data_IF_394018575141
#
_entry.id   IF_394018575141
#
_cell.length_a   1.000
_cell.length_b   1.000
_cell.length_c   1.000
_cell.angle_alpha   90.00
_cell.angle_beta   90.00
_cell.angle_gamma   90.00
#
_symmetry.space_group_name_H-M   'P 1'
#
loop_
_entity.id
_entity.type
_entity.pdbx_description
1 polymer ?
#
# COMPACT_ATOMS: atom_id res chain seq x y z
N UNK A 1 -31.53 -8.20 3.98
CA UNK A 1 -30.21 -8.36 3.10
C UNK A 1 -28.78 -9.13 3.68
N UNK A 2 -28.30 -9.83 3.30
CA UNK A 2 -27.77 -10.99 4.29
C UNK A 2 -25.77 -10.98 3.62
N UNK A 3 -25.30 -9.83 4.74
CA UNK A 3 -24.16 -9.07 4.34
C UNK A 3 -22.61 -10.25 4.96
N UNK A 4 -23.28 -11.27 5.03
CA UNK A 4 -22.36 -12.84 4.94
C UNK A 4 -22.13 -13.57 4.02
N UNK A 5 -22.74 -12.75 2.72
CA UNK A 5 -22.98 -13.73 1.46
C UNK A 5 -21.94 -13.47 0.45
N UNK A 6 -21.60 -11.89 0.61
CA UNK A 6 -20.34 -11.49 -0.15
C UNK A 6 -18.92 -12.17 0.25
N UNK A 7 -18.82 -12.34 1.40
CA UNK A 7 -17.55 -12.72 1.94
C UNK A 7 -16.97 -14.30 1.46
N UNK A 8 -17.37 -15.21 0.60
CA UNK A 8 -17.35 -16.36 0.14
C UNK A 8 -16.88 -17.09 -0.84
N UNK A 9 -15.66 -15.99 -1.37
CA UNK A 9 -14.46 -16.32 -2.55
C UNK A 9 -13.39 -16.07 -2.02
N UNK A 10 -13.33 -16.81 -0.57
CA UNK A 10 -11.67 -16.66 0.13
C UNK A 10 -11.55 -18.02 0.40
N UNK A 11 -10.50 -18.90 0.37
CA UNK A 11 -10.01 -20.21 0.58
C UNK A 11 -10.98 -20.83 1.71
N UNK A 12 -11.31 -19.85 3.19
CA UNK A 12 -11.65 -20.21 4.36
C UNK A 12 -12.93 -20.60 3.96
N UNK A 13 -13.63 -21.11 3.04
CA UNK A 13 -14.94 -21.71 2.59
C UNK A 13 -14.87 -23.03 3.09
N UNK A 14 -14.05 -23.54 3.14
CA UNK A 14 -13.58 -25.31 4.16
C UNK A 14 -13.65 -24.99 5.40
N UNK A 15 -13.77 -24.50 6.26
CA UNK A 15 -13.67 -24.41 7.35
C UNK A 15 -14.67 -23.98 8.05
N UNK A 16 -16.10 -24.11 7.72
CA UNK A 16 -17.30 -23.85 7.84
C UNK A 16 -17.86 -24.55 9.67
N UNK A 17 -17.06 -24.84 10.35
CA UNK A 17 -17.86 -25.42 11.54
C UNK A 17 -17.71 -24.05 12.87
N UNK A 18 -19.15 -24.01 12.57
CA UNK A 18 -19.90 -23.54 13.97
C UNK A 18 -19.67 -21.62 13.51
N UNK A 19 -20.11 -21.10 12.69
CA UNK A 19 -20.22 -19.66 12.73
C UNK A 19 -21.44 -19.09 13.83
N UNK A 20 -20.85 -19.29 15.03
CA UNK A 20 -21.90 -18.69 16.78
C UNK A 20 -22.44 -17.51 16.51
N UNK A 21 -23.27 -17.19 16.19
CA UNK A 21 -24.14 -15.81 16.08
C UNK A 21 -24.04 -15.25 17.70
N UNK A 22 -23.25 -14.24 17.21
CA UNK A 22 -22.68 -13.79 18.74
C UNK A 22 -23.82 -12.69 19.39
N UNK A 23 -24.72 -12.79 20.23
CA UNK A 23 -25.09 -11.86 20.54
C UNK A 23 -25.27 -11.26 21.85
N UNK A 24 -25.20 -10.07 22.41
CA UNK A 24 -24.26 -9.40 23.24
C UNK A 24 -24.73 -8.02 23.68
N UNK A 25 -24.11 -7.35 24.80
CA UNK A 25 -24.10 -5.80 24.84
C UNK A 25 -22.90 -5.26 23.68
N UNK A 26 -22.79 -4.01 23.46
CA UNK A 26 -22.08 -3.39 22.69
C UNK A 26 -20.57 -3.72 22.76
N UNK A 27 -20.30 -3.10 24.42
CA UNK A 27 -19.08 -3.60 25.06
C UNK A 27 -18.66 -5.04 24.46
N UNK A 28 -19.37 -6.61 24.64
CA UNK A 28 -18.85 -7.98 24.50
C UNK A 28 -18.77 -7.63 22.82
N UNK A 29 -19.92 -7.18 21.93
CA UNK A 29 -19.28 -7.08 20.45
C UNK A 29 -18.66 -6.65 19.60
N UNK A 30 -17.64 -5.33 20.08
CA UNK A 30 -16.49 -4.74 20.22
C UNK A 30 -15.16 -5.65 20.47
N UNK A 31 -15.22 -6.22 21.52
CA UNK A 31 -14.38 -7.10 21.53
C UNK A 31 -14.16 -8.49 20.74
N UNK A 32 -15.37 -8.34 19.86
CA UNK A 32 -15.44 -9.84 19.07
C UNK A 32 -14.74 -9.40 17.68
N UNK A 33 -15.02 -8.18 17.40
CA UNK A 33 -14.95 -7.63 16.08
C UNK A 33 -13.37 -7.02 15.97
N UNK A 34 -13.05 -6.59 17.29
CA UNK A 34 -11.60 -6.23 17.62
C UNK A 34 -10.70 -7.29 17.07
N UNK A 35 -10.96 -8.80 17.96
CA UNK A 35 -10.35 -10.04 17.33
C UNK A 35 -10.36 -10.32 16.04
N UNK A 36 -11.63 -10.03 15.54
CA UNK A 36 -11.83 -10.17 14.11
C UNK A 36 -10.56 -9.61 13.51
N UNK A 37 -10.27 -7.99 13.56
CA UNK A 37 -9.88 -7.22 13.18
C UNK A 37 -8.41 -7.72 12.91
N UNK A 38 -7.87 -8.42 14.50
CA UNK A 38 -6.40 -8.89 14.83
C UNK A 38 -6.49 -10.28 13.19
N UNK A 39 -7.50 -10.99 13.31
CA UNK A 39 -7.54 -11.81 12.82
C UNK A 39 -7.21 -11.51 10.99
N UNK A 40 -7.89 -11.03 10.52
CA UNK A 40 -7.79 -10.08 9.00
C UNK A 40 -6.60 -9.81 8.85
N UNK A 41 -5.94 -9.00 10.15
CA UNK A 41 -4.40 -8.32 9.85
C UNK A 41 -3.12 -9.23 10.38
N UNK A 42 -3.16 -10.51 10.75
CA UNK A 42 -2.46 -11.89 10.70
C UNK A 42 -2.73 -12.49 9.27
N UNK A 43 -3.54 -12.26 8.74
CA UNK A 43 -4.12 -12.97 7.39
C UNK A 43 -3.20 -12.11 6.48
N UNK A 44 -3.03 -10.95 6.33
CA UNK A 44 -2.52 -9.60 5.51
C UNK A 44 -1.12 -9.78 5.69
N UNK A 45 -0.46 -10.03 7.15
CA UNK A 45 1.16 -10.53 6.89
C UNK A 45 1.45 -11.62 6.73
N UNK A 46 0.54 -12.80 7.01
CA UNK A 46 0.87 -14.02 5.95
C UNK A 46 0.95 -14.30 4.98
N UNK A 47 -0.17 -13.30 4.52
CA UNK A 47 -0.14 -13.13 2.71
C UNK A 47 1.11 -12.35 2.08
N UNK A 48 1.65 -11.45 2.94
CA UNK A 48 2.89 -10.64 2.47
C UNK A 48 4.20 -11.40 2.76
N UNK A 49 4.17 -12.46 3.76
CA UNK A 49 5.45 -13.21 4.07
C UNK A 49 5.23 -14.20 2.57
N UNK A 50 4.15 -14.38 2.11
CA UNK A 50 4.19 -15.26 0.46
C UNK A 50 4.46 -14.67 -0.79
N UNK A 51 4.30 -13.38 -0.80
CA UNK A 51 3.77 -13.04 -2.19
C UNK A 51 4.78 -11.86 -1.82
N UNK A 52 5.43 -10.77 -0.97
CA UNK A 52 6.14 -9.76 -0.98
C UNK A 52 5.02 -8.61 -1.48
N UNK A 53 3.84 -8.80 -1.15
CA UNK A 53 2.94 -7.44 -1.61
C UNK A 53 2.95 -6.57 -1.02
N UNK A 54 3.30 -6.56 0.37
CA UNK A 54 3.69 -5.26 1.08
C UNK A 54 4.60 -5.13 1.31
N UNK A 55 6.10 -5.38 0.26
CA UNK A 55 7.23 -4.65 0.52
C UNK A 55 7.27 -3.33 0.41
N UNK A 56 8.02 -2.41 1.37
CA UNK A 56 7.83 -1.14 1.78
C UNK A 56 7.72 -0.17 0.35
N UNK A 57 8.32 -0.46 -0.21
CA UNK A 57 8.42 0.35 -2.06
C UNK A 57 6.52 -0.02 -2.44
N UNK A 58 5.72 -1.05 -1.94
CA UNK A 58 4.75 -0.90 -2.97
C UNK A 58 3.30 -0.02 -2.39
N UNK A 59 2.90 0.43 -3.32
CA UNK A 59 0.70 0.82 -2.52
C UNK A 59 0.62 0.15 -2.25
N UNK A 60 0.37 -0.98 -1.76
CA UNK A 60 0.17 -1.61 -0.34
C UNK A 60 0.64 -1.34 0.72
N UNK A 61 1.78 -1.08 0.85
CA UNK A 61 2.48 -1.29 2.18
C UNK A 61 2.43 -0.02 2.45
N UNK A 62 2.01 1.20 1.49
CA UNK A 62 1.68 2.93 2.16
C UNK A 62 0.76 2.78 2.63
N UNK A 63 -0.72 1.89 1.99
CA UNK A 63 -2.44 1.58 2.24
C UNK A 63 -2.41 1.32 3.46
N UNK A 64 -1.61 0.35 4.01
CA UNK A 64 -2.15 -0.89 4.86
C UNK A 64 -1.50 0.41 5.95
N UNK A 65 0.19 1.15 5.95
CA UNK A 65 0.44 1.80 6.60
C UNK A 65 -0.57 2.91 6.94
N UNK A 66 -0.74 3.63 6.27
CA UNK A 66 -1.76 5.24 6.33
C UNK A 66 -3.21 4.56 6.75
N UNK A 67 -3.84 3.11 6.64
CA UNK A 67 -4.66 2.93 7.03
C UNK A 67 -5.05 2.49 8.49
N UNK A 68 -3.70 2.18 8.78
CA UNK A 68 -3.46 1.77 9.82
C UNK A 68 -3.41 3.02 11.02
N UNK A 69 -2.60 4.20 10.59
CA UNK A 69 -2.34 5.22 11.28
C UNK A 69 -3.52 5.94 11.47
N UNK A 70 -4.76 6.07 10.16
CA UNK A 70 -5.96 6.21 10.49
C UNK A 70 -6.54 5.85 11.42
N UNK A 71 -6.80 4.31 11.48
CA UNK A 71 -7.59 3.73 12.55
C UNK A 71 -7.41 4.17 13.71
N UNK A 72 -5.86 4.42 14.29
CA UNK A 72 -5.30 4.88 15.04
C UNK A 72 -5.66 6.40 15.69
N UNK A 73 -5.72 7.00 14.50
CA UNK A 73 -6.09 8.74 15.17
C UNK A 73 -7.76 8.59 15.48
N UNK A 74 -8.40 7.72 14.54
CA UNK A 74 -9.87 7.70 14.73
C UNK A 74 -10.12 7.15 16.31
N UNK A 75 -9.76 6.41 16.47
CA UNK A 75 -9.74 5.93 17.94
C UNK A 75 -9.73 6.52 19.30
N UNK A 76 -8.57 7.39 19.15
CA UNK A 76 -8.31 8.03 20.07
C UNK A 76 -9.06 9.43 19.97
N UNK A 77 -9.66 9.67 18.93
CA UNK A 77 -10.65 10.81 18.37
C UNK A 77 -11.84 10.65 19.43
N UNK A 78 -12.00 9.10 19.34
CA UNK A 78 -13.37 8.64 20.08
C UNK A 78 -13.09 8.36 21.24
N UNK A 79 -12.13 8.08 22.28
CA UNK A 79 -11.47 8.24 23.29
C UNK A 79 -11.69 9.32 24.08
N UNK A 80 -11.52 10.99 23.05
CA UNK A 80 -11.38 11.83 23.70
C UNK A 80 -12.52 12.66 23.69
N UNK A 81 -13.50 12.40 22.66
CA UNK A 81 -14.63 12.87 22.87
C UNK A 81 -15.65 12.08 23.69
N UNK A 82 -15.53 10.99 24.53
CA UNK A 82 -16.08 10.71 25.70
C UNK A 82 -14.90 10.80 27.27
N UNK A 83 -13.87 11.55 27.05
CA UNK A 83 -13.22 12.01 28.16
C UNK A 83 -12.41 10.69 28.57
N UNK A 84 -12.39 9.65 27.73
CA UNK A 84 -11.34 8.17 28.04
C UNK A 84 -12.77 7.18 29.12
N UNK A 85 -14.13 8.01 29.49
CA UNK A 85 -14.83 6.90 30.28
C UNK A 85 -15.94 5.73 28.97
N UNK A 86 -16.15 5.07 29.49
CA UNK A 86 -16.02 3.76 28.62
C UNK A 86 -17.93 3.49 29.48
N UNK A 87 -18.60 4.44 28.55
CA UNK A 87 -20.09 4.47 29.14
C UNK A 87 -20.82 3.46 27.74
N UNK A 88 -22.02 3.36 28.11
CA UNK A 88 -22.76 2.36 27.12
C UNK A 88 -22.55 2.90 25.42
N UNK A 89 -22.68 4.54 25.43
CA UNK A 89 -22.52 5.25 24.24
C UNK A 89 -21.95 4.97 23.92
N UNK A 90 -20.76 5.11 24.52
CA UNK A 90 -19.06 4.95 23.78
C UNK A 90 -19.03 3.71 23.06
N UNK A 91 -19.34 2.30 23.68
CA UNK A 91 -19.00 1.01 23.27
C UNK A 91 -20.46 0.76 22.25
N UNK A 92 -21.09 1.60 21.84
CA UNK A 92 -21.84 1.77 20.78
C UNK A 92 -21.05 2.26 19.66
N UNK A 93 -20.70 3.53 20.06
CA UNK A 93 -19.71 4.43 18.93
C UNK A 93 -18.57 3.37 18.63
N UNK A 94 -17.84 2.76 18.89
CA UNK A 94 -16.57 2.05 19.28
C UNK A 94 -16.69 0.80 18.44
N UNK A 95 -17.72 0.01 18.50
CA UNK A 95 -18.92 -0.92 17.52
C UNK A 95 -18.80 -0.51 16.46
N UNK A 96 -19.52 0.79 16.47
CA UNK A 96 -19.50 0.67 14.82
C UNK A 96 -17.98 1.18 14.08
N UNK A 97 -17.27 1.84 14.68
CA UNK A 97 -15.93 1.88 14.37
C UNK A 97 -15.17 0.83 13.81
N UNK A 98 -14.89 0.13 15.02
CA UNK A 98 -14.37 -1.10 14.52
C UNK A 98 -14.97 -2.57 13.14
N UNK A 99 -16.15 -1.67 13.40
CA UNK A 99 -17.12 -2.63 11.97
C UNK A 99 -16.28 -1.57 10.96
N UNK A 100 -16.43 -0.19 10.73
CA UNK A 100 -15.75 0.31 9.73
C UNK A 100 -13.61 -0.25 9.16
N UNK A 101 -13.29 -0.02 10.08
CA UNK A 101 -12.39 -0.63 10.44
C UNK A 101 -11.84 -2.65 9.78
N UNK A 102 -12.76 -2.74 10.35
CA UNK A 102 -12.72 -4.37 9.84
C UNK A 102 -13.54 -4.85 8.24
N UNK A 103 -13.75 -3.45 7.99
CA UNK A 103 -14.29 -3.84 6.44
C UNK A 103 -13.48 -3.18 5.67
N UNK A 104 -12.41 -1.86 6.20
CA UNK A 104 -11.55 -1.66 4.95
C UNK A 104 -10.15 -2.65 5.01
N UNK A 105 -10.09 -3.00 6.16
CA UNK A 105 -8.95 -4.17 5.91
C UNK A 105 -9.37 -5.81 5.24
N UNK A 106 -10.35 -6.13 5.04
CA UNK A 106 -11.39 -6.87 4.19
C UNK A 106 -11.16 -6.61 3.06
N UNK A 107 -11.73 -5.10 2.76
CA UNK A 107 -11.24 -4.39 1.03
C UNK A 107 -9.75 -4.63 0.65
N UNK A 108 -8.90 -3.83 1.62
CA UNK A 108 -7.13 -4.22 1.00
C UNK A 108 -6.74 -5.88 0.91
N UNK A 109 -7.33 -6.84 1.99
CA UNK A 109 -7.35 -8.18 1.77
C UNK A 109 -7.65 -8.50 0.61
N UNK A 110 -8.77 -8.54 0.08
CA UNK A 110 -9.33 -8.92 -1.29
C UNK A 110 -8.85 -7.96 -2.41
N UNK A 111 -8.02 -6.84 -2.19
CA UNK A 111 -7.56 -6.26 -3.27
C UNK A 111 -5.86 -6.58 -3.43
N UNK A 112 -5.60 -7.36 -2.55
CA UNK A 112 -4.14 -8.33 -2.72
C UNK A 112 -4.43 -9.61 -2.73
N UNK A 113 -5.92 -10.37 -2.87
CA UNK A 113 -5.94 -11.52 -3.24
C UNK A 113 -6.33 -11.03 -5.26
N UNK A 114 -6.60 -10.24 -5.40
CA UNK A 114 -6.95 -10.28 -7.09
C UNK A 114 -5.95 -10.27 -7.70
N UNK A 115 -6.23 -10.99 -8.58
CA UNK A 115 -4.88 -11.93 -9.66
C UNK A 115 -4.42 -10.49 -10.70
N UNK A 116 -4.79 -9.98 -10.87
CA UNK A 116 -4.33 -8.75 -12.17
C UNK A 116 -3.37 -7.88 -10.93
N UNK A 117 -3.93 -7.38 -10.02
CA UNK A 117 -3.40 -6.34 -9.07
C UNK A 117 -1.72 -7.28 -8.66
N UNK A 118 -2.16 -8.69 -8.03
CA UNK A 118 -0.36 -9.08 -7.51
C UNK A 118 0.54 -9.66 -9.00
N UNK A 119 -0.02 -9.82 -10.10
CA UNK A 119 0.88 -10.23 -11.19
C UNK A 119 1.05 -8.56 -12.07
N UNK A 120 1.02 -7.54 -11.34
CA UNK A 120 1.44 -6.03 -11.67
C UNK A 120 2.72 -6.14 -10.78
N UNK A 121 2.46 -6.14 -9.22
CA UNK A 121 3.40 -6.27 -8.84
C UNK A 121 4.47 -6.98 -8.66
N UNK A 122 4.32 -8.17 -9.19
CA UNK A 122 5.25 -8.90 -9.04
C UNK A 122 6.19 -9.15 -10.76
N UNK A 123 5.40 -8.62 -11.84
CA UNK A 123 6.18 -7.84 -12.45
C UNK A 123 7.04 -6.89 -12.43
N UNK A 124 6.64 -5.79 -11.93
CA UNK A 124 7.57 -5.21 -11.56
C UNK A 124 9.22 -5.30 -11.11
N UNK A 125 8.59 -6.49 -10.15
CA UNK A 125 9.72 -6.06 -8.71
C UNK A 125 10.82 -6.91 -10.06
N UNK A 126 10.40 -8.50 -10.91
CA UNK A 126 11.28 -8.88 -11.67
C UNK A 126 11.94 -8.19 -12.75
N UNK A 127 11.71 -7.37 -13.10
CA UNK A 127 12.66 -6.04 -14.08
C UNK A 127 13.67 -5.25 -13.27
N UNK A 128 13.19 -4.85 -11.79
CA UNK A 128 14.25 -4.22 -11.32
C UNK A 128 15.30 -5.58 -10.63
N UNK A 129 15.13 -6.50 -10.98
CA UNK A 129 16.43 -7.63 -10.40
C UNK A 129 17.03 -7.77 -11.62
N UNK A 130 16.69 -7.22 -12.95
CA UNK A 130 17.38 -7.58 -13.99
C UNK A 130 18.61 -6.52 -14.43
N UNK A 131 18.09 -5.27 -14.19
CA UNK A 131 19.20 -4.33 -14.18
C UNK A 131 20.17 -3.88 -13.31
N UNK A 132 20.61 -4.83 -12.21
CA UNK A 132 21.30 -4.52 -11.34
C UNK A 132 22.89 -6.16 -11.20
N UNK A 133 22.59 -6.50 -12.66
CA UNK A 133 23.77 -8.15 -12.74
C UNK A 133 24.63 -7.77 -13.10
N UNK A 134 25.18 -6.49 -12.95
CA UNK A 134 26.80 -6.20 -13.19
C UNK A 134 27.32 -5.07 -12.45
N UNK A 135 28.44 -5.49 -11.46
CA UNK A 135 29.50 -5.18 -10.92
C UNK A 135 29.71 -6.22 -9.76
N UNK A 136 30.56 -7.11 -9.93
CA UNK A 136 32.02 -6.88 -9.05
C UNK A 136 31.25 -7.51 -7.42
N UNK A 137 31.73 -8.41 -7.09
CA UNK A 137 32.09 -8.85 -5.54
C UNK A 137 34.19 -8.49 -5.48
N UNK A 138 33.95 -7.44 -4.28
CA UNK A 138 35.38 -7.88 -3.71
C UNK A 138 35.48 -7.38 -2.11
N UNK A 139 35.04 -8.24 -1.25
CA UNK A 139 36.05 -8.08 0.12
C UNK A 139 35.67 -6.74 1.30
N UNK A 140 34.92 -7.32 2.17
CA UNK A 140 35.55 -7.31 3.57
C UNK A 140 35.11 -6.41 4.08
N UNK A 141 34.42 -5.86 5.22
CA UNK A 141 34.92 -5.27 6.25
C UNK A 141 33.13 -4.86 7.47
N UNK A 142 33.54 -5.14 8.64
CA UNK A 142 31.63 -5.39 9.48
C UNK A 142 31.44 -3.66 9.97
N UNK A 143 30.67 -3.54 9.04
CA UNK A 143 29.80 -2.03 10.10
C UNK A 143 28.62 -3.06 9.83
N UNK A 144 27.52 -2.46 9.93
CA UNK A 144 26.04 -3.11 9.56
C UNK A 144 25.28 -1.89 8.68
N UNK A 145 26.17 -2.08 7.03
CA UNK A 145 25.52 -1.36 6.38
C UNK A 145 24.57 -1.93 5.76
N UNK A 146 23.09 -1.17 6.17
CA UNK A 146 21.86 -1.59 5.17
C UNK A 146 22.52 -1.44 3.83
N UNK A 147 21.88 -2.78 3.30
CA UNK A 147 22.06 -3.24 1.80
C UNK A 147 21.11 -2.27 0.95
N UNK A 148 21.50 -2.20 -0.22
CA UNK A 148 21.45 -1.18 -1.52
C UNK A 148 19.69 -1.35 -1.50
N UNK A 149 18.97 -2.23 -1.50
CA UNK A 149 17.94 -3.23 -1.17
C UNK A 149 16.82 -2.01 0.16
N UNK A 150 17.30 -1.89 1.17
CA UNK A 150 17.23 -1.15 2.73
C UNK A 150 16.89 0.20 2.40
N UNK A 151 18.01 0.63 1.55
CA UNK A 151 18.62 2.43 1.25
C UNK A 151 17.48 2.53 0.45
N UNK A 152 17.18 1.97 -0.62
CA UNK A 152 16.34 2.42 -2.00
C UNK A 152 15.06 2.40 -0.83
N UNK A 153 14.46 1.34 -0.21
CA UNK A 153 12.97 1.37 0.76
C UNK A 153 12.90 2.70 1.52
N UNK A 154 14.15 3.00 2.51
CA UNK A 154 14.00 4.27 3.07
C UNK A 154 13.54 5.62 2.30
N UNK A 155 14.65 5.92 1.38
CA UNK A 155 14.13 6.82 0.42
C UNK A 155 12.88 6.45 -0.35
N UNK A 156 11.95 5.58 -0.58
CA UNK A 156 11.12 5.69 -1.40
C UNK A 156 9.90 5.97 -0.88
N UNK A 157 9.59 5.07 0.91
CA UNK A 157 8.66 5.74 1.94
C UNK A 157 8.74 7.51 2.17
N UNK A 158 9.80 8.03 2.00
CA UNK A 158 9.70 8.88 2.28
C UNK A 158 9.52 9.99 1.18
N UNK A 159 9.17 9.72 0.41
CA UNK A 159 9.30 10.06 -0.94
C UNK A 159 8.16 11.48 -0.54
N UNK A 160 8.40 12.53 -1.54
CA UNK A 160 7.25 13.73 -1.51
C UNK A 160 6.52 13.06 -2.40
N UNK A 161 5.39 13.37 -2.36
CA UNK A 161 3.91 12.66 -3.36
C UNK A 161 4.36 13.60 -5.11
N UNK A 162 5.00 15.04 -5.37
CA UNK A 162 5.11 15.35 -6.19
C UNK A 162 5.99 14.40 -7.00
N UNK A 163 6.78 13.95 -6.69
CA UNK A 163 7.74 12.80 -7.18
C UNK A 163 7.30 11.00 -7.00
N UNK A 164 6.16 10.98 -6.91
CA UNK A 164 5.54 9.66 -6.97
C UNK A 164 4.57 9.37 -7.91
N UNK A 165 4.85 8.62 -8.67
CA UNK A 165 3.98 8.17 -9.72
C UNK A 165 2.56 7.98 -9.47
N UNK A 166 1.38 8.19 -9.73
CA UNK A 166 0.17 8.12 -9.47
C UNK A 166 -0.63 7.05 -9.56
N UNK A 167 0.04 5.78 -10.31
CA UNK A 167 -0.34 4.48 -10.60
C UNK A 167 0.13 3.39 -9.62
N UNK A 168 1.25 3.22 -10.01
CA UNK A 168 2.19 2.37 -8.92
C UNK A 168 2.63 3.03 -7.44
N UNK A 169 2.48 4.22 -7.09
CA UNK A 169 3.12 5.22 -5.97
C UNK A 169 4.26 4.47 -5.42
N UNK A 170 5.21 5.05 -6.68
CA UNK A 170 6.75 4.96 -6.31
C UNK A 170 7.56 5.81 -7.17
N UNK A 171 8.56 6.15 -6.51
CA UNK A 171 9.04 7.42 -7.48
C UNK A 171 9.54 7.10 -8.72
N UNK A 172 9.36 7.89 -9.73
CA UNK A 172 9.66 7.84 -10.99
C UNK A 172 10.62 7.71 -11.49
N UNK A 173 10.79 6.54 -12.29
CA UNK A 173 12.06 6.18 -13.34
C UNK A 173 12.03 6.92 -14.44
N UNK A 174 10.75 7.09 -15.19
CA UNK A 174 10.64 7.42 -16.93
C UNK A 174 9.62 8.65 -16.55
N UNK A 175 9.38 9.64 -15.91
CA UNK A 175 7.95 10.57 -16.01
C UNK A 175 8.23 10.57 -17.41
N UNK A 176 6.36 10.89 -17.31
CA UNK A 176 6.28 11.11 -19.14
C UNK A 176 5.07 12.18 -18.60
N UNK A 177 4.55 12.95 -19.30
CA UNK A 177 3.52 14.11 -19.01
C UNK A 177 2.18 13.48 -20.21
N UNK A 178 1.19 13.58 -19.78
CA UNK A 178 -0.06 13.68 -20.37
C UNK A 178 -0.62 15.39 -20.76
N UNK A 179 -1.43 15.25 -22.01
CA UNK A 179 -2.28 16.52 -22.31
C UNK A 179 -2.96 16.86 -21.20
N UNK A 180 -3.58 15.90 -20.16
CA UNK A 180 -3.96 16.75 -19.34
C UNK A 180 -3.53 17.02 -17.87
N UNK A 181 -1.76 17.66 -18.30
CA UNK A 181 -0.80 17.90 -17.22
C UNK A 181 -0.59 17.09 -16.63
N UNK A 182 -1.18 15.66 -16.33
CA UNK A 182 -0.59 14.74 -14.98
C UNK A 182 1.02 13.61 -15.72
N UNK A 183 1.75 13.93 -14.47
CA UNK A 183 2.85 13.05 -14.62
C UNK A 183 2.52 11.62 -14.49
N UNK A 184 2.98 10.64 -15.26
CA UNK A 184 2.96 8.98 -15.05
C UNK A 184 4.33 8.42 -15.16
N UNK A 185 4.56 7.18 -15.23
CA UNK A 185 5.85 6.57 -15.53
C UNK A 185 4.82 5.82 -16.56
N UNK A 186 6.32 6.60 -17.43
CA UNK A 186 5.94 5.78 -19.03
C UNK A 186 5.37 4.67 -19.09
N UNK A 187 6.67 3.34 -18.70
CA UNK A 187 5.94 1.94 -18.77
C UNK A 187 4.61 1.70 -18.57
N UNK A 188 4.25 2.12 -17.23
CA UNK A 188 3.13 1.72 -16.91
C UNK A 188 1.79 2.55 -17.26
N UNK A 189 1.98 3.80 -17.75
CA UNK A 189 0.85 4.51 -18.55
C UNK A 189 0.98 4.00 -19.99
N UNK A 190 2.19 3.29 -20.65
CA UNK A 190 2.07 2.49 -22.01
C UNK A 190 0.94 1.25 -21.67
N UNK A 191 1.13 0.30 -20.48
CA UNK A 191 0.69 -0.76 -20.49
C UNK A 191 -1.03 -0.88 -20.29
N UNK A 192 -1.09 1.07 -19.73
CA UNK A 192 -2.62 1.29 -19.22
C UNK A 192 -3.33 0.84 -20.93
N UNK A 193 -2.68 1.44 -21.38
CA UNK A 193 -2.93 2.39 -22.70
C UNK A 193 -3.47 0.95 -24.06
N UNK A 194 -2.48 0.02 -24.08
CA UNK A 194 -2.47 -1.41 -24.48
C UNK A 194 -3.63 -2.37 -23.51
N UNK A 195 -3.80 -2.06 -22.69
CA UNK A 195 -4.49 -2.97 -21.66
C UNK A 195 -6.09 -2.41 -21.76
N UNK A 196 -6.22 -1.24 -21.57
CA UNK A 196 -7.63 -0.69 -21.27
C UNK A 196 -8.22 0.50 -22.16
N UNK A 197 -6.83 0.64 -23.19
CA UNK A 197 -7.55 1.60 -24.39
C UNK A 197 -6.46 2.87 -24.29
N UNK A 198 -6.78 3.84 -24.90
CA UNK A 198 -5.48 5.39 -25.15
C UNK A 198 -6.55 6.34 -24.33
N UNK A 199 -6.81 6.43 -23.40
CA UNK A 199 -7.41 7.54 -22.51
C UNK A 199 -6.71 7.67 -21.27
N UNK A 200 -6.26 8.74 -20.80
CA UNK A 200 -5.68 9.18 -19.10
C UNK A 200 -6.23 8.49 -18.16
N UNK A 201 -5.52 7.63 -17.32
CA UNK A 201 -6.08 6.60 -15.96
C UNK A 201 -7.05 7.58 -15.29
N UNK A 202 -6.98 9.26 -14.84
CA UNK A 202 -7.57 10.02 -13.93
C UNK A 202 -8.79 10.96 -14.78
N UNK A 203 -8.44 11.34 -15.88
CA UNK A 203 -9.53 12.49 -16.17
C UNK A 203 -10.03 11.71 -17.20
N UNK A 204 -9.83 10.52 -17.74
CA UNK A 204 -10.60 9.71 -18.89
C UNK A 204 -10.65 10.69 -20.30
N UNK A 205 -9.41 11.40 -20.38
CA UNK A 205 -9.42 12.12 -22.07
C UNK A 205 -8.86 10.98 -22.68
N UNK A 206 -9.25 11.31 -23.84
CA UNK A 206 -8.51 10.68 -24.48
C UNK A 206 -7.24 10.76 -24.75
N UNK A 207 -5.98 9.70 -25.11
CA UNK A 207 -4.80 10.21 -25.46
C UNK A 207 -4.05 9.26 -26.24
N UNK A 208 -2.64 9.79 -27.05
CA UNK A 208 -2.11 9.16 -28.14
C UNK A 208 -0.52 9.14 -27.24
N UNK A 209 -0.12 7.99 -27.56
CA UNK A 209 1.49 8.08 -27.26
C UNK A 209 2.41 8.49 -27.71
N UNK A 210 2.16 9.37 -29.06
CA UNK A 210 3.00 10.46 -29.56
C UNK A 210 2.69 11.82 -29.07
N UNK A 211 1.74 11.89 -28.13
CA UNK A 211 1.35 13.05 -27.13
C UNK A 211 2.19 13.15 -25.86
N UNK A 212 2.47 11.75 -25.33
CA UNK A 212 3.43 11.64 -24.27
C UNK A 212 4.67 12.49 -24.19
N UNK A 213 4.99 13.22 -23.70
CA UNK A 213 6.48 14.02 -23.23
C UNK A 213 7.52 13.73 -22.16
N UNK A 214 8.53 13.53 -21.92
CA UNK A 214 8.92 13.70 -20.97
C UNK A 214 9.18 14.39 -19.92
N UNK A 215 8.68 14.24 -18.88
CA UNK A 215 8.79 15.23 -17.57
C UNK A 215 10.44 15.37 -17.24
N UNK A 216 11.11 15.94 -17.75
CA UNK A 216 12.58 16.60 -17.14
C UNK A 216 12.77 16.43 -15.92
N UNK A 217 12.10 17.66 -15.58
CA UNK A 217 12.03 18.22 -14.52
C UNK A 217 11.91 17.32 -13.21
N UNK A 218 11.18 16.49 -13.41
CA UNK A 218 10.72 16.13 -12.23
C UNK A 218 11.21 14.66 -12.39
N UNK A 219 12.12 14.00 -13.73
CA UNK A 219 13.22 13.52 -13.80
C UNK A 219 14.09 14.05 -12.86
N UNK A 220 14.95 15.07 -12.68
CA UNK A 220 16.12 15.82 -11.96
C UNK A 220 15.61 15.96 -11.04
N UNK A 221 14.28 16.17 -10.59
CA UNK A 221 13.88 16.42 -8.56
C UNK A 221 14.15 15.03 -8.24
N UNK A 222 13.89 14.45 -8.80
CA UNK A 222 14.07 12.43 -8.46
C UNK A 222 15.12 12.05 -8.25
N UNK A 223 15.74 12.87 -9.10
CA UNK A 223 17.43 11.77 -8.68
C UNK A 223 18.30 13.20 -8.16
N UNK A 224 17.53 14.81 -7.60
CA UNK A 224 18.38 15.30 -6.57
C UNK A 224 18.06 14.77 -4.96
N UNK A 225 16.61 14.35 -5.18
CA UNK A 225 15.88 13.51 -3.89
C UNK A 225 17.16 12.72 -3.65
N UNK A 226 17.17 11.62 -4.49
CA UNK A 226 17.87 10.20 -4.10
C UNK A 226 19.52 10.68 -3.35
N UNK A 227 19.78 11.84 -4.60
CA UNK A 227 21.32 12.28 -3.79
C UNK A 227 21.22 12.39 -2.66
N UNK A 228 20.05 13.31 -2.17
CA UNK A 228 20.77 14.57 -1.03
C UNK A 228 19.78 13.11 0.22
N UNK A 229 18.75 12.40 -0.13
CA UNK A 229 18.85 11.37 1.34
C UNK A 229 19.62 10.01 0.92
N UNK A 230 20.53 9.86 -0.14
CA UNK A 230 22.03 8.85 0.06
C UNK A 230 22.72 9.49 1.02
N UNK A 231 22.67 10.79 0.33
CA UNK A 231 24.02 11.29 1.59
C UNK A 231 23.74 11.52 3.30
N UNK A 232 22.36 11.79 3.32
CA UNK A 232 22.02 12.33 4.79
C UNK A 232 21.92 10.61 5.40
N UNK A 233 21.63 9.39 4.84
CA UNK A 233 22.29 7.56 5.33
C UNK A 233 23.54 7.76 5.88
N UNK A 234 24.25 8.28 4.82
CA UNK A 234 25.60 7.99 4.94
C UNK A 234 25.98 8.75 5.74
N UNK A 235 25.69 10.19 6.33
CA UNK A 235 26.62 10.96 7.17
C UNK A 235 25.57 10.32 8.66
N UNK A 236 24.76 10.33 8.56
CA UNK A 236 23.88 9.30 9.97
C UNK A 236 24.32 8.16 10.63
N UNK A 237 25.13 7.70 9.27
CA UNK A 237 26.46 6.42 10.11
C UNK A 237 27.56 6.58 10.58
N UNK A 238 28.55 7.59 10.32
CA UNK A 238 29.22 8.20 10.32
C UNK A 238 29.63 8.90 11.65
#
# INVERSE_FOLDING_TARGET
MNWLSKLNHSPRAENAAQKKKISGTSETISKYVYNDILGVQTEIKRLNEKTGVLTSNGIFSRLYTLLGEEQAREYESLRKKFRYEKSKAFYDEQLQLYKSHLQELVHILDMFQNSHTSNIYKGNQSKRKSTSLEENRTGSSSASLLSKEEVDEIINNEAPDQLIDPISFNLFSDPVVTPSGITYEKSLLLQHMQAKGGFDPLTRAPIKESQLYSNLVVKESVLEYMRSKEEEITKAKA
#
